data_IF_948145674288
#
_entry.id   IF_948145674288
#
_cell.length_a   1.000
_cell.length_b   1.000
_cell.length_c   1.000
_cell.angle_alpha   90.00
_cell.angle_beta   90.00
_cell.angle_gamma   90.00
#
_symmetry.space_group_name_H-M   'P 1'
#
loop_
_entity.id
_entity.type
_entity.pdbx_description
1 polymer ?
#
# COMPACT_ATOMS: atom_id res chain seq x y z
N UNK A 1 -11.74 15.61 5.94
CA UNK A 1 -10.46 15.14 6.60
C UNK A 1 -9.63 14.82 5.34
N UNK A 2 -8.29 14.80 5.41
CA UNK A 2 -7.29 14.82 4.21
C UNK A 2 -6.79 13.53 4.66
N UNK A 3 -6.23 12.89 3.57
CA UNK A 3 -5.51 11.59 3.32
C UNK A 3 -4.07 12.06 2.93
N UNK A 4 -3.00 11.79 2.91
CA UNK A 4 -2.02 12.04 2.44
C UNK A 4 -1.11 10.49 1.98
N UNK A 5 -1.21 9.62 1.00
CA UNK A 5 -0.06 9.01 0.28
C UNK A 5 1.19 9.17 0.09
N UNK A 6 2.27 8.89 0.82
CA UNK A 6 3.87 9.21 -0.07
C UNK A 6 4.52 8.04 -0.36
N UNK A 7 4.71 7.71 -1.79
CA UNK A 7 5.34 6.48 -2.66
C UNK A 7 6.07 7.22 -3.25
N UNK A 8 7.18 6.07 -3.30
CA UNK A 8 8.37 5.63 -4.12
C UNK A 8 8.27 5.17 -5.44
N UNK A 9 7.19 4.12 -5.30
CA UNK A 9 6.69 3.34 -6.31
C UNK A 9 5.77 4.59 -7.06
N UNK A 10 5.30 4.29 -8.44
CA UNK A 10 4.64 5.06 -9.52
C UNK A 10 2.87 4.28 -8.98
N UNK A 11 2.29 4.82 -8.62
CA UNK A 11 1.18 4.44 -8.08
C UNK A 11 0.09 4.68 -9.33
N UNK A 12 -0.75 3.76 -9.80
CA UNK A 12 -1.61 3.50 -10.84
C UNK A 12 -3.48 3.15 -10.75
N UNK A 13 -4.00 2.55 -9.28
CA UNK A 13 -4.71 2.32 -8.90
C UNK A 13 -4.83 2.61 -7.94
N UNK A 14 -6.07 3.04 -6.81
CA UNK A 14 -6.23 3.17 -5.81
C UNK A 14 -8.05 2.72 -5.67
N UNK A 15 -8.03 1.99 -4.44
CA UNK A 15 -9.35 1.88 -4.06
C UNK A 15 -9.42 2.38 -2.45
N UNK A 16 -10.84 3.39 -2.06
CA UNK A 16 -10.65 3.26 -0.53
C UNK A 16 -12.36 3.11 -0.78
N UNK A 17 -12.65 2.38 0.65
CA UNK A 17 -13.67 1.85 1.35
C UNK A 17 -13.70 2.32 2.77
N UNK A 18 -14.69 3.03 3.14
CA UNK A 18 -14.97 3.70 4.72
C UNK A 18 -16.30 3.73 5.04
N UNK A 19 -16.52 2.66 5.81
CA UNK A 19 -17.80 2.49 6.84
C UNK A 19 -18.36 3.70 7.17
N UNK A 20 -19.28 4.46 7.06
CA UNK A 20 -19.79 5.37 8.03
C UNK A 20 -21.14 5.33 7.20
N UNK A 21 -22.53 5.54 7.79
CA UNK A 21 -24.11 5.90 7.78
C UNK A 21 -24.52 7.07 6.66
N UNK A 22 -23.40 7.44 6.58
CA UNK A 22 -23.61 9.00 5.54
C UNK A 22 -22.81 8.66 4.35
N UNK A 23 -23.21 9.10 2.90
CA UNK A 23 -22.71 8.94 2.15
C UNK A 23 -21.00 10.31 2.44
N UNK A 24 -20.47 9.84 1.98
CA UNK A 24 -18.80 10.58 2.03
C UNK A 24 -18.77 11.01 0.41
N UNK A 25 -18.43 12.16 0.18
CA UNK A 25 -17.54 12.42 -0.78
C UNK A 25 -15.93 12.49 -1.05
N UNK A 26 -15.57 11.75 -1.90
CA UNK A 26 -14.42 11.06 -1.94
C UNK A 26 -13.61 11.86 -3.20
N UNK A 27 -12.38 12.65 -3.34
CA UNK A 27 -12.07 13.21 -4.18
C UNK A 27 -10.39 12.90 -4.47
N UNK A 28 -9.51 12.39 -5.07
CA UNK A 28 -8.49 12.79 -5.50
C UNK A 28 -8.00 13.80 -6.76
N UNK A 29 -7.02 14.59 -5.39
CA UNK A 29 -6.74 15.82 -6.03
C UNK A 29 -5.59 15.92 -7.11
N UNK A 30 -5.52 16.78 -8.21
CA UNK A 30 -4.67 17.05 -8.71
C UNK A 30 -4.26 15.26 -10.28
N UNK A 31 -4.70 15.03 -10.32
CA UNK A 31 -4.95 13.48 -11.57
C UNK A 31 -6.34 13.43 -12.29
N UNK A 32 -6.42 14.82 -13.65
CA UNK A 32 -6.92 14.61 -14.19
C UNK A 32 -7.02 13.71 -15.14
N UNK A 33 -6.33 12.98 -15.60
CA UNK A 33 -6.01 11.54 -16.26
C UNK A 33 -6.62 10.56 -15.82
N UNK A 34 -6.98 10.48 -14.63
CA UNK A 34 -7.04 8.91 -13.74
C UNK A 34 -8.76 8.97 -14.07
N UNK A 35 -9.30 7.86 -14.04
CA UNK A 35 -10.75 7.98 -14.04
C UNK A 35 -10.80 7.47 -12.67
N UNK A 36 -12.29 8.32 -11.91
CA UNK A 36 -12.57 8.01 -10.77
C UNK A 36 -14.22 8.26 -10.60
N UNK A 37 -14.32 6.52 -9.85
CA UNK A 37 -15.74 6.53 -10.23
C UNK A 37 -16.02 6.06 -8.04
N UNK A 38 -17.42 6.63 -7.91
CA UNK A 38 -18.02 6.26 -6.49
C UNK A 38 -19.07 5.79 -6.07
N UNK A 39 -19.45 5.05 -5.09
CA UNK A 39 -20.43 4.16 -4.61
C UNK A 39 -20.90 4.24 -3.26
N UNK A 40 -21.86 4.04 -3.10
CA UNK A 40 -22.16 4.08 -1.42
C UNK A 40 -23.33 3.48 -1.84
N UNK A 41 -24.03 2.54 -0.72
CA UNK A 41 -24.64 1.33 -0.33
C UNK A 41 -24.31 1.13 1.27
N UNK A 42 -25.35 1.02 1.65
CA UNK A 42 -25.76 0.28 3.02
C UNK A 42 -24.93 0.70 3.95
N UNK A 43 -24.13 1.97 3.90
CA UNK A 43 -23.08 2.06 5.09
C UNK A 43 -21.61 2.19 4.50
N UNK A 44 -21.50 2.01 3.12
CA UNK A 44 -20.45 1.75 2.75
C UNK A 44 -20.22 2.97 1.60
N UNK A 45 -19.23 3.57 1.73
CA UNK A 45 -18.91 4.01 0.90
C UNK A 45 -17.46 3.42 -0.01
N UNK A 46 -17.25 3.33 -1.30
CA UNK A 46 -16.79 2.90 -2.32
C UNK A 46 -15.86 3.84 -3.00
N UNK A 47 -14.83 4.15 -3.11
CA UNK A 47 -14.20 5.15 -4.41
C UNK A 47 -12.91 4.22 -5.06
N UNK A 48 -12.99 4.38 -5.95
CA UNK A 48 -11.83 4.10 -7.41
C UNK A 48 -11.40 4.70 -7.68
N UNK A 49 -10.13 5.23 -8.04
CA UNK A 49 -9.56 5.62 -9.18
C UNK A 49 -8.24 4.68 -9.74
N UNK A 50 -8.07 5.03 -11.16
CA UNK A 50 -7.59 3.88 -12.20
C UNK A 50 -6.80 4.93 -13.15
N UNK A 51 -6.27 4.19 -13.63
CA UNK A 51 -5.27 4.83 -15.12
C UNK A 51 -5.81 3.73 -15.98
N UNK A 52 -6.60 4.22 -17.12
CA UNK A 52 -7.06 3.52 -18.17
C UNK A 52 -5.72 3.05 -19.11
N UNK A 53 -4.41 4.15 -18.95
CA UNK A 53 -3.28 4.11 -19.81
C UNK A 53 -1.99 3.61 -19.73
N UNK A 54 -2.02 2.96 -17.98
CA UNK A 54 -0.89 2.72 -17.42
C UNK A 54 -0.03 3.67 -17.07
N UNK A 55 -0.75 5.14 -16.63
CA UNK A 55 0.10 6.16 -16.66
C UNK A 55 -0.13 6.55 -14.82
N UNK A 56 0.98 6.94 -14.23
CA UNK A 56 0.83 6.70 -13.16
C UNK A 56 0.43 8.05 -12.42
N UNK A 57 -0.05 8.33 -11.51
CA UNK A 57 -0.35 9.59 -10.95
C UNK A 57 0.34 10.65 -10.41
N UNK A 58 -0.14 11.68 -11.03
CA UNK A 58 0.87 12.66 -11.09
C UNK A 58 1.81 13.11 -10.18
N UNK A 59 1.73 12.96 -8.38
CA UNK A 59 2.92 13.15 -7.47
C UNK A 59 3.23 11.95 -6.84
N UNK A 60 4.40 12.12 -6.60
CA UNK A 60 4.47 10.76 -5.96
C UNK A 60 3.76 10.94 -3.90
N UNK A 61 3.35 12.44 -3.97
CA UNK A 61 2.59 12.77 -2.83
C UNK A 61 1.08 12.73 -3.37
N UNK A 62 0.02 11.52 -3.00
CA UNK A 62 -1.16 11.31 -3.34
C UNK A 62 -2.26 12.24 -2.46
N UNK A 63 -2.75 13.11 -2.71
CA UNK A 63 -3.84 13.57 -1.41
C UNK A 63 -5.34 13.56 -2.15
N UNK A 64 -6.12 12.52 -0.95
CA UNK A 64 -7.19 12.63 -0.97
C UNK A 64 -7.89 12.95 0.21
N UNK A 65 -9.01 13.54 -0.49
CA UNK A 65 -10.27 15.03 0.50
C UNK A 65 -11.56 13.73 0.54
N UNK A 66 -11.77 13.19 1.30
CA UNK A 66 -13.16 13.07 1.91
C UNK A 66 -13.69 14.04 2.81
N UNK A 67 -14.93 14.44 2.01
CA UNK A 67 -15.90 15.27 2.91
C UNK A 67 -17.25 14.65 3.02
N UNK A 68 -17.30 14.85 4.74
CA UNK A 68 -18.71 14.21 4.79
C UNK A 68 -19.36 14.54 6.01
N UNK A 69 -20.74 14.23 6.19
CA UNK A 69 -21.38 15.06 7.74
C UNK A 69 -21.00 13.73 8.70
N UNK A 70 -20.18 14.08 9.77
CA UNK A 70 -19.65 13.25 11.21
C UNK A 70 -18.25 13.02 10.91
N UNK A 71 -18.02 12.22 12.36
CA UNK A 71 -16.70 11.99 12.22
C UNK A 71 -16.07 10.68 11.50
N UNK A 72 -15.31 10.21 10.50
CA UNK A 72 -14.48 9.44 9.75
C UNK A 72 -13.40 9.27 10.52
N UNK A 73 -13.63 7.82 11.78
CA UNK A 73 -12.47 7.30 12.22
C UNK A 73 -11.18 6.52 11.06
N UNK A 74 -10.13 6.68 10.72
CA UNK A 74 -9.23 5.85 10.08
C UNK A 74 -9.37 4.55 10.40
N UNK A 75 -9.77 4.07 11.32
CA UNK A 75 -10.06 2.09 11.74
C UNK A 75 -11.45 2.02 10.64
N UNK A 76 -12.02 2.88 10.25
CA UNK A 76 -13.08 2.75 9.54
C UNK A 76 -12.64 2.89 7.91
N UNK A 77 -11.48 3.05 7.63
CA UNK A 77 -10.97 3.41 6.31
C UNK A 77 -10.16 2.13 5.72
N UNK A 78 -10.48 1.64 5.19
CA UNK A 78 -9.43 0.40 3.89
C UNK A 78 -9.21 1.42 3.10
N UNK A 79 -7.76 1.18 2.34
CA UNK A 79 -6.99 1.57 1.33
C UNK A 79 -6.24 0.99 0.28
N UNK A 80 -6.91 0.42 -0.68
CA UNK A 80 -5.57 -0.59 -1.38
C UNK A 80 -4.93 0.74 -2.37
N UNK A 81 -3.89 0.09 -2.77
CA UNK A 81 -3.10 0.76 -4.06
C UNK A 81 -2.75 -0.17 -4.75
N UNK A 82 -2.19 0.07 -5.90
CA UNK A 82 -1.66 -0.57 -7.34
C UNK A 82 -0.63 0.03 -7.83
N UNK A 83 0.92 -0.25 -8.23
CA UNK A 83 1.44 0.14 -9.25
C UNK A 83 0.86 0.00 -10.14
N UNK A 84 1.51 0.45 -11.61
CA UNK A 84 1.17 0.90 -13.06
C UNK A 84 1.07 -1.16 -13.83
N UNK A 85 1.60 -2.12 -13.27
CA UNK A 85 1.51 -3.09 -13.42
C UNK A 85 0.59 -4.28 -12.85
N UNK A 86 -0.13 -3.48 -12.28
CA UNK A 86 -1.34 -4.04 -11.20
C UNK A 86 -0.66 -4.70 -10.35
N UNK A 87 0.16 -4.60 -10.22
CA UNK A 87 0.57 -5.41 -8.24
C UNK A 87 0.38 -4.52 -7.48
N UNK A 88 -0.18 -5.12 -6.16
CA UNK A 88 -0.62 -4.28 -5.12
C UNK A 88 0.72 -3.89 -4.46
N UNK A 89 0.47 -2.74 -3.58
CA UNK A 89 1.02 -2.17 -3.06
C UNK A 89 0.91 -2.54 -1.77
N UNK A 90 1.70 -2.44 -0.22
CA UNK A 90 1.49 -2.36 0.56
C UNK A 90 1.53 -0.99 1.76
N UNK A 91 0.57 -0.73 2.54
CA UNK A 91 0.47 0.99 3.14
C UNK A 91 0.85 0.67 4.53
N UNK A 92 1.64 1.63 5.09
CA UNK A 92 2.12 1.43 6.34
C UNK A 92 1.38 3.19 6.60
N UNK A 93 1.13 2.68 7.93
CA UNK A 93 0.21 4.06 8.92
C UNK A 93 1.65 4.90 8.96
N UNK A 94 1.69 6.41 8.99
CA UNK A 94 3.04 7.51 9.29
C UNK A 94 2.24 7.05 11.13
N UNK A 95 3.09 7.66 12.20
CA UNK A 95 2.86 7.98 13.43
C UNK A 95 1.86 9.16 13.88
N UNK A 96 1.66 10.07 12.60
CA UNK A 96 0.73 10.96 12.98
C UNK A 96 -0.42 10.86 12.32
N UNK A 97 -0.58 9.24 11.89
CA UNK A 97 -2.24 8.81 11.82
C UNK A 97 -2.73 9.24 10.01
N UNK A 98 -2.45 10.14 9.85
CA UNK A 98 -2.71 10.79 8.31
C UNK A 98 -1.92 10.78 7.29
N UNK A 99 -0.89 10.03 6.94
CA UNK A 99 0.02 9.94 6.20
C UNK A 99 0.54 8.56 5.76
N UNK A 100 0.52 7.73 4.80
CA UNK A 100 0.61 6.56 4.56
C UNK A 100 1.88 6.02 3.41
N UNK A 101 2.98 5.18 3.72
CA UNK A 101 4.27 5.25 3.11
C UNK A 101 3.71 3.88 2.11
N UNK A 102 4.12 3.89 0.73
CA UNK A 102 3.88 2.80 0.17
C UNK A 102 5.13 1.81 0.28
N UNK A 103 5.33 0.61 -0.22
CA UNK A 103 5.83 -0.49 -0.55
C UNK A 103 5.48 -1.37 -1.41
N UNK A 104 6.62 -2.94 -1.97
CA UNK A 104 5.89 -3.80 -2.86
C UNK A 104 4.89 -4.82 -1.64
N UNK A 105 4.42 -5.61 -2.20
CA UNK A 105 3.14 -6.17 -1.17
C UNK A 105 3.82 -7.37 -1.65
N UNK A 106 5.19 -7.71 -0.60
CA UNK A 106 5.14 -8.68 -1.05
C UNK A 106 6.69 -9.38 -0.44
N UNK A 107 6.89 -10.57 0.24
CA UNK A 107 8.15 -10.96 0.83
C UNK A 107 9.10 -10.77 0.10
N UNK A 108 10.64 -11.20 -0.40
CA UNK A 108 11.05 -10.93 -0.73
C UNK A 108 13.00 -10.85 -0.24
N UNK A 109 13.03 -12.32 -0.89
CA UNK A 109 14.51 -12.80 -0.20
C UNK A 109 15.51 -12.56 -1.03
N UNK A 110 16.76 -12.15 -0.90
CA UNK A 110 18.00 -11.52 -2.49
C UNK A 110 18.93 -12.70 -2.03
N UNK A 111 19.74 -12.92 -2.78
CA UNK A 111 20.67 -14.22 -3.17
C UNK A 111 21.52 -13.72 -2.08
N UNK A 112 22.11 -14.78 -1.56
CA UNK A 112 23.03 -14.53 -0.24
C UNK A 112 24.29 -14.61 -1.06
N UNK A 113 25.03 -13.24 -0.26
CA UNK A 113 26.05 -12.75 -0.74
C UNK A 113 27.21 -12.55 0.64
N UNK A 114 28.44 -13.00 0.41
CA UNK A 114 28.88 -13.64 -0.51
C UNK A 114 28.88 -15.17 -0.78
N UNK A 115 28.42 -15.93 -2.10
CA UNK A 115 27.91 -17.64 -2.01
C UNK A 115 29.00 -18.08 -3.02
N UNK A 116 29.77 -19.03 -2.75
CA UNK A 116 30.37 -19.70 -1.15
C UNK A 116 30.66 -18.36 -0.39
N UNK A 117 30.12 -18.60 1.12
CA UNK A 117 30.67 -17.94 1.63
C UNK A 117 32.30 -18.32 2.46
N UNK A 118 32.80 -17.85 3.29
CA UNK A 118 34.08 -17.89 4.27
C UNK A 118 34.75 -16.48 4.86
N UNK A 119 34.26 -16.82 6.57
CA UNK A 119 33.41 -17.55 6.78
C UNK A 119 31.98 -17.26 7.25
N UNK A 120 31.62 -16.00 6.84
CA UNK A 120 30.06 -15.51 6.59
C UNK A 120 29.46 -15.12 5.70
N UNK A 121 28.03 -15.41 5.66
CA UNK A 121 27.51 -14.52 4.16
C UNK A 121 26.27 -13.73 5.40
N UNK A 122 25.49 -12.88 4.07
CA UNK A 122 24.57 -12.00 4.44
C UNK A 122 23.15 -12.78 3.52
N UNK A 123 22.18 -12.48 4.35
CA UNK A 123 20.77 -13.29 4.23
C UNK A 123 20.13 -11.67 3.88
N UNK A 124 19.84 -11.20 2.82
CA UNK A 124 18.65 -10.19 2.79
C UNK A 124 17.23 -10.08 2.49
N UNK A 125 16.87 -9.81 3.18
CA UNK A 125 15.11 -10.01 2.59
C UNK A 125 14.10 -8.71 3.04
N UNK A 126 13.16 -8.25 2.20
CA UNK A 126 12.28 -7.79 2.64
C UNK A 126 11.14 -7.76 3.43
N UNK A 127 10.49 -7.08 3.99
CA UNK A 127 8.81 -7.42 4.54
C UNK A 127 7.59 -6.28 3.97
N UNK A 128 6.40 -6.67 3.63
CA UNK A 128 5.77 -6.00 3.34
C UNK A 128 4.78 -4.96 4.06
N UNK A 129 4.90 -5.86 5.92
CA UNK A 129 4.74 -5.18 6.69
C UNK A 129 5.56 -5.48 7.76
N UNK A 130 5.59 -5.06 9.01
CA UNK A 130 6.15 -5.73 10.71
C UNK A 130 5.46 -6.68 10.86
N UNK A 131 6.34 -8.12 10.59
CA UNK A 131 6.04 -9.31 11.09
C UNK A 131 7.26 -9.90 11.40
N UNK A 132 6.48 -11.16 12.15
CA UNK A 132 7.52 -11.99 12.92
C UNK A 132 8.47 -12.93 11.92
N UNK A 133 9.79 -12.68 11.58
CA UNK A 133 10.91 -13.98 10.84
C UNK A 133 11.14 -14.76 11.34
N UNK A 134 11.15 -15.88 11.11
CA UNK A 134 11.97 -17.03 11.55
C UNK A 134 12.75 -17.76 10.28
N UNK A 135 14.27 -17.56 10.43
CA UNK A 135 15.54 -18.46 9.74
C UNK A 135 15.36 -19.27 10.21
N UNK A 136 15.67 -20.30 9.49
CA UNK A 136 16.06 -21.94 9.85
C UNK A 136 17.61 -22.12 8.66
N UNK A 137 18.29 -22.39 9.19
CA UNK A 137 18.93 -22.89 8.66
C UNK A 137 19.55 -24.38 8.38
N UNK A 138 19.28 -25.48 7.35
CA UNK A 138 19.59 -26.95 7.11
C UNK A 138 20.96 -27.50 6.79
N UNK A 139 21.57 -28.10 7.61
CA UNK A 139 22.74 -29.33 6.82
C UNK A 139 22.13 -29.85 5.05
N UNK A 140 23.23 -30.71 4.49
CA UNK A 140 22.37 -31.57 3.34
C UNK A 140 22.34 -32.32 3.55
N UNK A 141 21.82 -32.89 4.87
CA UNK A 141 21.23 -33.74 5.92
C UNK A 141 19.63 -33.70 5.85
N UNK A 142 19.70 -32.26 6.34
CA UNK A 142 17.79 -32.18 6.27
C UNK A 142 17.91 -31.63 7.98
N UNK A 143 19.31 -31.74 8.81
CA UNK A 143 19.45 -31.41 10.20
C UNK A 143 19.30 -29.79 10.56
N UNK A 144 18.61 -29.20 11.25
CA UNK A 144 18.73 -27.91 11.60
C UNK A 144 20.43 -27.43 12.26
N UNK A 145 21.17 -26.27 11.52
CA UNK A 145 22.50 -26.36 12.26
C UNK A 145 21.95 -24.84 12.98
#
# INVERSE_FOLDING_TARGET
>A
MIIQIKSDIDIAGLQISVLNDSQIEIELKDNSHITQDSHFHNGLNQYLAYSLFNQPFDSRTTEILLKGAGLIDLDDIQITISDINGDALYLSQSQSGQSYQTGPYRFEMEELYPNPFNPSTQISFSLPMDDFVKLTAYDVRGNVV
#
